data_IF_038608020353
#
_entry.id   IF_038608020353
#
_cell.length_a   1.000
_cell.length_b   1.000
_cell.length_c   1.000
_cell.angle_alpha   90.00
_cell.angle_beta   90.00
_cell.angle_gamma   90.00
#
_symmetry.space_group_name_H-M   'P 1'
#
loop_
_entity.id
_entity.type
_entity.pdbx_description
1 polymer ?
#
# COMPACT_ATOMS: atom_id res chain seq x y z
N UNK A 1 -10.58 3.88 -33.40
CA UNK A 1 -10.04 3.07 -32.37
C UNK A 1 -8.83 4.64 -31.62
N UNK A 2 -9.18 4.76 -30.63
CA UNK A 2 -8.27 5.85 -29.93
C UNK A 2 -7.01 5.61 -29.64
N UNK A 3 -5.82 6.24 -30.23
CA UNK A 3 -4.60 6.04 -30.05
C UNK A 3 -4.60 6.20 -28.60
N UNK A 4 -4.41 5.84 -27.67
CA UNK A 4 -3.81 6.48 -26.58
C UNK A 4 -2.13 7.21 -26.15
N UNK A 5 -2.04 8.83 -26.93
CA UNK A 5 -0.60 9.15 -26.76
C UNK A 5 0.20 8.93 -25.63
N UNK A 6 1.49 8.34 -26.00
CA UNK A 6 2.50 8.53 -25.09
C UNK A 6 2.75 10.04 -24.08
N UNK A 7 1.78 9.89 -22.73
CA UNK A 7 1.62 11.20 -22.04
C UNK A 7 0.41 10.69 -20.94
N UNK A 8 -0.43 9.77 -21.24
CA UNK A 8 -1.13 9.58 -19.98
C UNK A 8 -0.71 9.21 -18.89
N UNK A 9 -1.50 10.51 -18.42
CA UNK A 9 -1.05 9.96 -17.10
C UNK A 9 -1.83 9.05 -16.37
N UNK A 10 -0.87 8.57 -14.95
CA UNK A 10 -1.79 6.94 -14.47
C UNK A 10 -3.36 6.88 -13.95
N UNK A 11 -3.89 5.96 -14.83
CA UNK A 11 -5.34 5.97 -13.89
C UNK A 11 -5.44 6.28 -12.54
N UNK A 12 -7.07 7.08 -11.93
CA UNK A 12 -7.07 7.20 -10.57
C UNK A 12 -6.80 6.20 -10.02
N UNK A 13 -7.09 5.25 -10.18
CA UNK A 13 -7.31 3.86 -9.62
C UNK A 13 -5.88 3.34 -9.21
N UNK A 14 -4.80 3.45 -10.33
CA UNK A 14 -3.61 3.06 -9.94
C UNK A 14 -2.57 4.40 -8.92
N UNK A 15 -2.96 5.87 -9.73
CA UNK A 15 -2.57 6.71 -8.64
C UNK A 15 -3.56 6.18 -6.63
N UNK A 16 -4.42 6.63 -7.16
CA UNK A 16 -4.99 5.97 -5.63
C UNK A 16 -4.39 4.42 -4.44
N UNK A 17 -4.30 3.61 -5.69
CA UNK A 17 -3.82 1.90 -4.67
C UNK A 17 -2.09 2.39 -4.40
N UNK A 18 -1.59 3.07 -5.76
CA UNK A 18 -0.09 3.87 -5.13
C UNK A 18 -0.11 4.34 -3.77
N UNK A 19 -0.88 5.42 -4.02
CA UNK A 19 -1.29 6.33 -2.42
C UNK A 19 -1.06 5.55 -1.50
N UNK A 20 -2.37 4.39 -1.13
CA UNK A 20 -2.49 3.53 -0.56
C UNK A 20 -1.36 3.27 0.32
N UNK A 21 -0.45 1.77 -0.78
CA UNK A 21 0.52 1.47 -0.61
C UNK A 21 1.71 1.61 -0.01
N UNK A 22 1.76 3.25 -0.66
CA UNK A 22 3.46 4.13 0.02
C UNK A 22 2.94 4.82 1.22
N UNK A 23 1.97 5.18 0.80
CA UNK A 23 1.48 6.45 2.21
C UNK A 23 1.11 5.03 3.42
N UNK A 24 0.20 4.15 3.24
CA UNK A 24 -0.16 3.17 4.55
C UNK A 24 1.50 2.63 5.29
N UNK A 25 2.20 2.33 4.18
CA UNK A 25 3.54 1.63 4.75
C UNK A 25 4.49 2.63 5.52
N UNK A 26 4.38 4.29 4.93
CA UNK A 26 4.87 5.23 5.52
C UNK A 26 4.21 5.44 7.00
N UNK A 27 2.91 5.81 7.03
CA UNK A 27 2.48 5.74 8.41
C UNK A 27 2.39 4.81 9.30
N UNK A 28 2.76 3.58 8.52
CA UNK A 28 3.01 2.66 9.86
C UNK A 28 4.41 2.66 10.47
N UNK A 29 4.92 2.87 9.78
CA UNK A 29 6.35 2.85 10.26
C UNK A 29 6.71 4.49 11.05
N UNK A 30 5.72 5.76 10.45
CA UNK A 30 6.03 6.41 11.46
C UNK A 30 5.32 6.62 12.63
N UNK A 31 4.30 5.88 12.80
CA UNK A 31 3.66 5.17 14.35
C UNK A 31 4.39 4.63 15.26
N UNK A 32 4.96 3.52 14.81
CA UNK A 32 6.04 2.81 15.36
C UNK A 32 7.05 3.07 16.01
N UNK A 33 7.53 4.29 14.69
CA UNK A 33 9.15 5.22 15.13
C UNK A 33 8.58 5.89 16.42
N UNK A 34 7.43 7.23 16.55
CA UNK A 34 7.04 7.55 16.92
C UNK A 34 6.93 6.85 18.56
N UNK A 35 6.01 5.57 18.47
CA UNK A 35 6.33 4.94 19.82
C UNK A 35 7.35 4.59 20.31
N UNK A 36 8.19 4.10 19.12
CA UNK A 36 9.60 3.37 19.80
C UNK A 36 10.54 4.78 20.39
N UNK A 37 10.05 5.63 19.86
CA UNK A 37 11.05 6.45 20.16
C UNK A 37 10.44 7.31 22.09
N UNK A 38 8.88 7.17 22.25
CA UNK A 38 8.70 7.35 23.20
C UNK A 38 9.23 6.08 24.41
N UNK A 39 8.99 4.76 23.89
CA UNK A 39 9.56 3.91 24.96
C UNK A 39 11.04 3.51 24.88
N UNK A 40 12.09 4.28 24.17
CA UNK A 40 13.43 4.17 24.38
C UNK A 40 13.36 2.78 23.70
N UNK A 41 12.74 2.01 22.75
CA UNK A 41 12.56 1.06 21.63
C UNK A 41 12.71 1.00 20.54
N UNK A 42 13.98 1.32 19.88
CA UNK A 42 13.57 1.39 18.23
C UNK A 42 13.76 -0.12 17.84
N UNK A 43 13.41 -1.31 18.41
CA UNK A 43 13.19 -2.46 18.05
C UNK A 43 11.76 -2.86 17.20
N UNK A 44 10.88 -1.85 18.23
CA UNK A 44 9.37 -1.42 17.40
C UNK A 44 9.41 -0.67 15.79
N UNK A 45 10.84 -0.67 15.08
CA UNK A 45 10.68 -0.21 13.57
C UNK A 45 11.17 -1.06 12.96
N UNK A 46 11.85 -2.83 13.08
CA UNK A 46 12.44 -3.74 12.67
C UNK A 46 11.51 -4.10 11.84
N UNK A 47 9.78 -4.17 11.96
CA UNK A 47 9.03 -5.23 10.97
C UNK A 47 8.60 -3.63 10.13
N UNK A 48 7.65 -2.44 10.81
CA UNK A 48 7.02 -1.42 9.85
C UNK A 48 8.77 -0.83 8.71
N UNK A 49 9.73 -1.01 8.88
CA UNK A 49 10.88 -0.32 7.91
C UNK A 49 10.77 -1.39 6.58
N UNK A 50 11.17 -2.55 6.09
CA UNK A 50 11.18 -3.44 5.20
C UNK A 50 9.70 -2.84 4.37
N UNK A 51 8.16 -2.77 5.27
CA UNK A 51 7.25 -2.79 5.21
C UNK A 51 7.08 -1.60 4.43
N UNK A 52 7.58 -0.58 4.74
CA UNK A 52 7.26 0.94 4.55
C UNK A 52 8.27 0.52 3.06
N UNK A 53 9.48 0.56 2.95
CA UNK A 53 10.28 0.04 1.45
C UNK A 53 9.63 -0.53 1.16
N UNK A 54 9.65 -1.46 0.90
CA UNK A 54 8.53 -2.50 0.07
C UNK A 54 7.37 -2.25 -0.84
N UNK A 55 6.69 -1.69 0.17
CA UNK A 55 5.18 -0.38 -0.25
C UNK A 55 5.39 0.76 -0.92
N UNK A 56 6.70 1.11 -0.67
CA UNK A 56 6.79 2.21 -1.91
C UNK A 56 7.63 2.01 -2.96
N UNK A 57 8.40 1.21 -3.33
CA UNK A 57 8.74 0.56 -3.83
C UNK A 57 7.66 -0.17 -5.00
N UNK A 58 6.61 -0.66 -4.65
CA UNK A 58 5.57 -1.04 -5.03
C UNK A 58 4.08 0.07 -5.77
N UNK A 59 4.64 0.15 -5.00
CA UNK A 59 3.90 2.13 -5.07
C UNK A 59 4.57 2.56 -6.49
N UNK A 60 5.21 3.23 -6.14
CA UNK A 60 6.11 4.12 -7.31
C UNK A 60 6.17 2.76 -8.53
N UNK A 61 6.46 1.63 -8.70
CA UNK A 61 6.67 0.71 -9.52
C UNK A 61 4.92 0.52 -10.60
N UNK A 62 3.94 0.40 -9.58
CA UNK A 62 2.51 0.89 -9.89
C UNK A 62 2.25 2.11 -10.72
N UNK A 63 2.64 3.07 -10.02
CA UNK A 63 3.03 4.43 -10.88
C UNK A 63 3.41 4.58 -12.02
N UNK A 64 4.46 3.98 -12.67
CA UNK A 64 5.62 3.84 -13.49
C UNK A 64 4.76 2.74 -14.70
N UNK A 65 3.77 1.84 -13.69
CA UNK A 65 3.28 1.55 -15.07
C UNK A 65 3.76 -0.23 -15.57
N UNK A 66 4.64 -0.41 -14.42
CA UNK A 66 5.47 -1.77 -14.32
C UNK A 66 4.82 -3.28 -14.04
N UNK A 67 4.83 -3.53 -15.42
CA UNK A 67 3.89 -4.78 -15.47
C UNK A 67 4.94 -5.88 -14.79
N UNK A 68 5.88 -6.21 -14.09
CA UNK A 68 6.56 -7.13 -13.21
C UNK A 68 5.79 -6.95 -12.04
N UNK A 69 5.82 -5.79 -11.45
CA UNK A 69 4.92 -5.53 -10.46
C UNK A 69 3.74 -5.57 -10.26
N UNK A 70 2.75 -5.71 -10.60
CA UNK A 70 1.14 -6.02 -10.87
C UNK A 70 1.06 -7.12 -9.89
N UNK A 71 1.30 -8.21 -10.26
CA UNK A 71 1.64 -9.51 -9.12
C UNK A 71 2.05 -9.10 -7.58
N UNK A 72 3.31 -8.52 -7.70
CA UNK A 72 3.69 -8.43 -6.37
C UNK A 72 3.20 -7.65 -5.76
N UNK A 73 2.28 -6.92 -6.38
CA UNK A 73 1.72 -5.16 -5.16
C UNK A 73 0.37 -5.71 -5.02
N UNK A 74 -0.17 -6.94 -6.04
CA UNK A 74 -1.06 -7.75 -4.99
C UNK A 74 -1.22 -8.63 -4.26
N UNK A 75 -0.07 -9.08 -3.60
CA UNK A 75 -0.39 -9.96 -2.85
C UNK A 75 0.55 -9.29 -2.01
N UNK A 76 1.33 -8.37 -1.82
CA UNK A 76 1.58 -7.24 -0.60
C UNK A 76 0.50 -6.60 -0.17
N UNK A 77 -0.10 -5.85 -1.18
CA UNK A 77 -1.78 -5.56 -0.77
C UNK A 77 -2.35 -6.50 0.31
N UNK A 78 -2.37 -7.57 -0.05
CA UNK A 78 -3.18 -8.54 0.95
C UNK A 78 -2.59 -9.01 1.71
N UNK A 79 -1.49 -9.44 1.59
CA UNK A 79 -0.50 -9.54 3.13
C UNK A 79 -0.07 -8.27 4.20
N UNK A 80 0.11 -7.08 3.82
CA UNK A 80 0.03 -5.75 4.43
C UNK A 80 -1.47 -5.36 5.03
N UNK A 81 -2.47 -5.73 4.06
CA UNK A 81 -3.86 -5.54 4.77
C UNK A 81 -3.85 -7.01 5.75
N UNK A 82 -3.72 -8.18 6.36
CA UNK A 82 -4.13 -8.75 6.98
C UNK A 82 -2.65 -8.45 7.92
N UNK A 83 -1.63 -7.99 7.70
CA UNK A 83 -1.02 -7.80 8.92
C UNK A 83 -1.54 -6.28 10.00
N UNK A 84 -2.05 -5.31 9.10
CA UNK A 84 -3.10 -4.44 9.83
C UNK A 84 -4.02 -4.36 10.87
N UNK A 85 -4.88 -5.43 9.72
CA UNK A 85 -6.07 -6.20 10.73
C UNK A 85 -5.31 -7.16 11.90
N UNK A 86 -4.34 -7.61 12.02
CA UNK A 86 -3.52 -8.40 13.48
C UNK A 86 -3.58 -7.09 13.83
N UNK A 87 -2.66 -6.40 13.48
CA UNK A 87 -2.38 -4.95 14.48
C UNK A 87 -3.51 -4.29 14.61
N UNK A 88 -4.68 -3.85 14.51
CA UNK A 88 -6.38 -4.00 15.17
C UNK A 88 -6.69 -4.76 15.85
N UNK A 89 -6.52 -5.87 15.60
CA UNK A 89 -6.99 -6.99 16.64
C UNK A 89 -5.88 -6.97 18.14
N UNK A 90 -4.41 -6.73 17.67
CA UNK A 90 -4.03 -7.24 19.15
C UNK A 90 -4.06 -5.65 19.67
N UNK A 91 -3.98 -4.57 19.06
CA UNK A 91 -3.72 -3.33 19.92
C UNK A 91 -4.46 -3.15 21.37
N UNK A 92 -3.59 -2.85 22.17
CA UNK A 92 -3.79 -2.68 23.74
C UNK A 92 -4.28 -0.94 23.60
N UNK A 93 -4.05 -0.36 22.59
CA UNK A 93 -4.29 1.01 22.62
C UNK A 93 -5.18 1.35 21.44
N UNK A 94 -7.01 2.09 22.08
CA UNK A 94 -7.83 1.67 21.15
C UNK A 94 -7.62 2.92 19.37
N UNK A 95 -6.92 3.80 19.63
CA UNK A 95 -6.52 4.71 18.74
C UNK A 95 -5.24 3.99 17.76
N UNK A 96 -4.56 3.29 18.28
CA UNK A 96 -3.75 2.33 16.89
C UNK A 96 -4.11 1.68 16.66
N UNK A 97 -5.42 0.78 17.05
CA UNK A 97 -6.60 -0.03 16.77
C UNK A 97 -7.53 0.03 15.73
N UNK A 98 -7.68 1.61 15.59
CA UNK A 98 -8.58 2.19 14.55
C UNK A 98 -7.72 2.53 13.25
N UNK A 99 -6.55 3.32 14.07
CA UNK A 99 -6.08 3.61 12.58
C UNK A 99 -5.43 2.43 11.93
N UNK A 100 -4.76 1.35 12.81
CA UNK A 100 -4.78 0.20 11.94
C UNK A 100 -5.69 -1.00 11.35
N UNK A 101 -7.02 -0.35 11.66
CA UNK A 101 -7.90 -1.28 11.02
C UNK A 101 -8.77 -0.29 10.30
N UNK A 102 -8.13 1.20 10.02
CA UNK A 102 -8.96 1.84 8.89
C UNK A 102 -7.64 1.55 7.85
N UNK A 103 -6.48 1.42 8.04
CA UNK A 103 -5.46 1.29 7.00
C UNK A 103 -5.98 -0.21 6.48
N UNK A 104 -6.16 -1.48 7.05
CA UNK A 104 -6.37 -2.33 6.22
C UNK A 104 -8.04 -2.80 5.76
N UNK A 105 -8.64 -1.81 5.75
CA UNK A 105 -9.99 -1.18 5.25
C UNK A 105 -9.46 -0.61 3.99
N UNK A 106 -8.57 0.24 3.53
CA UNK A 106 -8.14 1.14 3.10
C UNK A 106 -7.34 -0.18 1.73
N UNK A 107 -6.05 -0.48 2.62
CA UNK A 107 -5.76 -1.48 1.46
C UNK A 107 -6.53 -2.54 0.84
N UNK A 108 -7.30 -2.89 1.12
CA UNK A 108 -8.37 -4.33 1.02
C UNK A 108 -9.74 -3.36 0.07
N UNK A 109 -9.63 -2.13 -0.02
CA UNK A 109 -10.36 -1.24 -1.33
C UNK A 109 -9.40 -0.97 -2.08
N UNK A 110 -7.96 -0.60 -2.18
CA UNK A 110 -6.69 -1.00 -2.97
C UNK A 110 -6.60 -1.90 -4.11
N UNK A 111 -7.00 -3.56 -3.03
CA UNK A 111 -7.04 -4.26 -3.95
C UNK A 111 -8.14 -4.58 -5.50
N UNK A 112 -9.18 -4.01 -4.89
CA UNK A 112 -10.11 -3.54 -5.94
C UNK A 112 -9.93 -2.83 -7.07
N UNK A 113 -9.47 -1.47 -6.63
CA UNK A 113 -8.82 -0.73 -7.57
C UNK A 113 -7.74 -1.47 -8.69
N UNK A 114 -6.64 -1.87 -8.06
CA UNK A 114 -5.27 -2.63 -8.69
C UNK A 114 -6.23 -4.16 -9.92
N UNK A 115 -6.96 -4.25 -9.39
CA UNK A 115 -7.99 -5.60 -10.67
C UNK A 115 -9.25 -4.79 -11.71
N UNK A 116 -9.32 -3.43 -11.29
CA UNK A 116 -10.30 -2.80 -12.76
C UNK A 116 -9.38 -2.58 -13.89
N UNK A 117 -10.35 -2.53 -14.94
CA UNK A 117 -10.20 -2.38 -16.26
C UNK A 117 -8.56 -1.17 -16.92
N UNK A 118 -9.03 -0.36 -16.03
CA UNK A 118 -8.32 0.47 -16.37
C UNK A 118 -6.47 0.40 -15.70
N UNK A 119 -6.83 -0.17 -14.85
CA UNK A 119 -5.22 -0.51 -13.62
C UNK A 119 -4.91 -1.83 -14.70
N UNK A 120 -5.59 -2.72 -15.25
CA UNK A 120 -4.52 -3.87 -16.18
C UNK A 120 -4.60 -2.79 -17.28
N UNK A 121 -5.30 -2.42 -17.94
CA UNK A 121 -5.02 -1.50 -19.10
C UNK A 121 -3.61 -0.87 -19.16
N UNK A 122 -3.48 0.27 -18.04
CA UNK A 122 -2.30 0.80 -17.56
C UNK A 122 -1.26 -0.29 -17.67
N UNK A 123 -1.39 -1.55 -17.08
CA UNK A 123 -0.41 -2.23 -16.72
C UNK A 123 0.23 -3.21 -17.65
N UNK A 124 -0.71 -3.32 -18.80
CA UNK A 124 -0.25 -4.18 -20.19
C UNK A 124 -0.90 -5.35 -20.23
N UNK A 125 -2.05 -5.53 -19.27
CA UNK A 125 -2.23 -6.91 -18.80
C UNK A 125 -3.74 -7.14 -19.77
N UNK A 126 -4.50 -5.94 -20.22
CA UNK A 126 -5.70 -6.30 -20.46
C UNK A 126 -5.80 -5.37 -22.17
N UNK A 127 -5.88 -6.24 -23.38
CA UNK A 127 -5.98 -5.13 -24.55
C UNK A 127 -7.59 -4.91 -24.81
#
# INVERSE_FOLDING_TARGET
MKQVLPGSSAPLEIKLASLVLAGGGLLFLLTFLVLGIQAGDLGSVILPAPVAVISLGLGAGLLAGARPVRVPALLWTILVAVLYAAFALLASEIWLAVLTGVLAAVHVYSLVLQITLPARRHMGSAT
#
